data_IF_611184349507
#
_entry.id   IF_611184349507
#
_cell.length_a   1.000
_cell.length_b   1.000
_cell.length_c   1.000
_cell.angle_alpha   90.00
_cell.angle_beta   90.00
_cell.angle_gamma   90.00
#
_symmetry.space_group_name_H-M   'P 1'
#
loop_
_entity.id
_entity.type
_entity.pdbx_description
1 polymer ?
#
# COMPACT_ATOMS: atom_id res chain seq x y z
N UNK A 1 -15.62 11.37 -33.05
CA UNK A 1 -16.97 11.80 -33.52
C UNK A 1 -17.92 13.17 -32.52
N UNK A 2 -18.24 13.86 -33.65
CA UNK A 2 -18.75 15.41 -32.82
C UNK A 2 -19.93 15.04 -32.33
N UNK A 3 -20.54 15.64 -31.33
CA UNK A 3 -21.71 15.56 -30.96
C UNK A 3 -22.24 17.69 -30.89
N UNK A 4 -22.78 18.35 -31.87
CA UNK A 4 -22.92 19.81 -31.52
C UNK A 4 -23.85 19.82 -30.16
N UNK A 5 -22.88 20.49 -29.29
CA UNK A 5 -23.87 21.30 -28.02
C UNK A 5 -22.63 22.28 -28.19
N UNK A 6 -22.75 23.46 -27.74
CA UNK A 6 -21.70 24.46 -27.16
C UNK A 6 -20.64 23.94 -26.66
N UNK A 7 -19.82 23.60 -27.48
CA UNK A 7 -18.43 22.57 -26.63
C UNK A 7 -17.85 21.45 -27.57
N UNK A 8 -16.27 22.12 -27.72
CA UNK A 8 -15.89 20.55 -28.28
C UNK A 8 -14.75 19.99 -27.29
N UNK A 9 -15.11 17.86 -27.46
CA UNK A 9 -13.87 17.45 -26.88
C UNK A 9 -12.97 17.10 -27.89
N UNK A 10 -11.87 17.56 -27.38
CA UNK A 10 -11.14 16.86 -27.42
C UNK A 10 -10.18 15.63 -27.16
N UNK A 11 -9.25 14.86 -27.61
CA UNK A 11 -8.79 13.54 -27.64
C UNK A 11 -6.99 14.13 -27.24
N UNK A 12 -6.09 14.14 -26.57
CA UNK A 12 -5.02 14.25 -26.66
C UNK A 12 -4.07 13.04 -26.24
N UNK A 13 -3.46 12.67 -26.45
CA UNK A 13 -3.02 11.25 -26.41
C UNK A 13 -1.22 11.55 -26.44
N UNK A 14 -1.04 11.28 -25.05
CA UNK A 14 0.87 10.86 -24.92
C UNK A 14 1.03 9.87 -25.36
N UNK A 15 2.26 9.92 -25.81
CA UNK A 15 3.10 8.65 -25.66
C UNK A 15 4.27 8.81 -25.24
N UNK A 16 5.02 7.61 -24.06
CA UNK A 16 5.69 8.44 -23.74
C UNK A 16 7.15 7.36 -24.32
N UNK A 17 7.16 6.83 -25.88
CA UNK A 17 8.04 6.61 -25.99
C UNK A 17 8.53 4.80 -26.38
N UNK A 18 7.56 4.19 -25.66
CA UNK A 18 7.33 3.07 -25.55
C UNK A 18 6.17 2.65 -25.66
N UNK A 19 5.86 1.84 -26.48
CA UNK A 19 4.32 1.17 -26.95
C UNK A 19 3.47 0.85 -25.68
N UNK A 20 3.59 0.79 -24.35
CA UNK A 20 3.27 0.49 -23.28
C UNK A 20 2.48 1.27 -22.79
N UNK A 21 2.60 2.61 -22.63
CA UNK A 21 2.62 3.98 -21.88
C UNK A 21 2.29 5.15 -22.96
N UNK A 22 0.85 4.87 -23.09
CA UNK A 22 -0.22 6.23 -22.94
C UNK A 22 -1.07 6.79 -22.15
N UNK A 23 -1.03 8.07 -22.49
CA UNK A 23 -2.12 8.55 -21.84
C UNK A 23 -3.16 9.51 -22.84
N UNK A 24 -4.45 8.76 -22.44
CA UNK A 24 -6.04 9.41 -23.29
C UNK A 24 -6.60 10.62 -22.08
N UNK A 25 -6.56 11.64 -22.74
CA UNK A 25 -7.24 13.00 -22.02
C UNK A 25 -8.37 12.94 -22.59
N UNK A 26 -9.65 13.06 -21.95
CA UNK A 26 -10.96 13.84 -23.00
C UNK A 26 -10.96 15.58 -22.57
N UNK A 27 -11.13 16.40 -23.07
CA UNK A 27 -11.08 17.77 -22.58
C UNK A 27 -12.44 18.16 -23.49
N UNK A 28 -13.45 19.02 -22.42
CA UNK A 28 -13.81 19.49 -22.95
C UNK A 28 -13.61 21.46 -23.20
N UNK A 29 -14.03 21.66 -24.41
CA UNK A 29 -13.87 23.68 -24.70
C UNK A 29 -15.10 24.13 -24.87
N UNK A 30 -15.09 24.88 -24.52
CA UNK A 30 -16.24 26.08 -24.81
C UNK A 30 -15.28 26.97 -25.16
N UNK A 31 -16.11 28.68 -25.28
CA UNK A 31 -15.87 29.31 -25.70
C UNK A 31 -14.32 30.13 -24.37
N UNK A 32 -14.70 30.12 -23.45
CA UNK A 32 -13.98 30.69 -22.40
C UNK A 32 -13.49 29.69 -21.40
N UNK A 33 -13.69 28.41 -21.76
CA UNK A 33 -12.63 27.65 -21.24
C UNK A 33 -12.22 26.56 -21.49
N UNK A 34 -11.69 25.58 -20.69
CA UNK A 34 -11.19 24.24 -21.02
C UNK A 34 -10.70 23.62 -19.99
N UNK A 35 -11.68 22.15 -19.64
CA UNK A 35 -11.83 21.71 -18.85
C UNK A 35 -11.74 19.71 -18.93
N UNK A 36 -10.35 19.26 -18.47
CA UNK A 36 -10.66 17.77 -18.02
C UNK A 36 -11.89 17.11 -17.39
N UNK A 37 -12.31 16.29 -18.76
CA UNK A 37 -13.63 15.64 -18.18
C UNK A 37 -13.49 14.28 -17.98
N UNK A 38 -12.41 13.91 -18.90
CA UNK A 38 -11.74 12.32 -18.27
C UNK A 38 -10.39 11.98 -18.96
N UNK A 39 -9.89 10.86 -18.73
CA UNK A 39 -8.47 10.11 -18.58
C UNK A 39 -8.96 8.58 -18.80
N UNK A 40 -7.74 8.20 -19.30
CA UNK A 40 -7.14 6.69 -19.47
C UNK A 40 -6.04 6.60 -19.95
N UNK A 41 -5.16 5.42 -19.09
CA UNK A 41 -5.49 5.04 -17.61
C UNK A 41 -5.94 6.05 -16.70
N UNK A 42 -6.87 5.40 -15.81
CA UNK A 42 -7.13 6.47 -14.34
C UNK A 42 -6.36 6.76 -13.77
N UNK A 43 -6.05 7.62 -12.80
CA UNK A 43 -4.91 7.94 -11.73
C UNK A 43 -5.02 6.90 -10.58
N UNK A 44 -6.20 5.98 -10.35
CA UNK A 44 -5.95 4.69 -9.92
C UNK A 44 -5.44 3.34 -11.05
N UNK A 45 -5.33 3.35 -11.59
CA UNK A 45 -4.96 2.31 -12.74
C UNK A 45 -3.86 2.57 -12.89
N UNK A 46 -2.60 4.14 -12.99
CA UNK A 46 -1.74 4.12 -12.95
C UNK A 46 -0.62 3.82 -11.54
N UNK A 47 -1.59 3.56 -10.09
CA UNK A 47 -1.13 3.66 -8.70
C UNK A 47 -1.17 1.92 -9.30
N UNK A 48 -1.84 1.11 -9.65
CA UNK A 48 -1.93 -0.14 -9.07
C UNK A 48 -0.41 -0.50 -9.59
N UNK A 49 0.32 -0.59 -10.70
CA UNK A 49 2.21 -1.05 -10.54
C UNK A 49 2.42 -0.55 -9.23
N UNK A 50 2.48 0.50 -8.85
CA UNK A 50 3.41 0.51 -7.67
C UNK A 50 2.94 -0.82 -6.33
N UNK A 51 1.42 -0.95 -6.18
CA UNK A 51 0.73 -1.79 -5.26
C UNK A 51 0.98 -3.37 -5.89
N UNK A 52 1.28 -3.22 -7.15
CA UNK A 52 2.11 -5.27 -7.14
C UNK A 52 3.47 -5.19 -6.37
N UNK A 53 3.98 -4.41 -6.14
CA UNK A 53 5.22 -4.36 -5.20
C UNK A 53 4.83 -4.77 -3.96
N UNK A 54 3.55 -4.91 -3.57
CA UNK A 54 3.42 -5.37 -2.17
C UNK A 54 2.27 -6.24 -2.17
N UNK A 55 2.06 -7.01 -3.33
CA UNK A 55 0.73 -7.77 -3.82
C UNK A 55 0.34 -8.56 -2.83
N UNK A 56 2.00 -9.50 -1.75
CA UNK A 56 2.42 -10.60 -0.88
C UNK A 56 1.54 -10.11 0.54
N UNK A 57 1.61 -8.70 0.70
CA UNK A 57 1.60 -8.46 2.04
C UNK A 57 0.33 -7.49 2.14
N UNK A 58 -0.18 -7.41 1.04
CA UNK A 58 -1.24 -6.28 1.12
C UNK A 58 -2.67 -7.23 0.64
N UNK A 59 -3.87 -7.40 1.65
CA UNK A 59 -4.99 -8.04 0.78
C UNK A 59 -5.59 -7.66 -0.46
N UNK A 60 -6.54 -8.06 -0.98
CA UNK A 60 -7.44 -7.99 -1.81
C UNK A 60 -8.23 -6.97 -2.21
N UNK A 61 -8.75 -6.71 -0.84
CA UNK A 61 -9.60 -5.97 -0.39
C UNK A 61 -9.36 -4.46 -0.41
N UNK A 62 -8.12 -4.66 0.51
CA UNK A 62 -7.31 -3.11 0.84
C UNK A 62 -6.98 -2.71 -0.11
N UNK A 63 -6.07 -3.23 -1.31
CA UNK A 63 -5.63 -3.03 -2.57
C UNK A 63 -7.03 -1.97 -2.95
N UNK A 64 -7.84 -2.79 -3.63
CA UNK A 64 -9.40 -2.33 -4.12
C UNK A 64 -9.73 -0.99 -3.23
N UNK A 65 -9.68 -1.45 -2.05
CA UNK A 65 -10.20 0.16 -1.32
C UNK A 65 -8.86 1.02 -1.87
N UNK A 66 -7.60 1.05 -1.41
CA UNK A 66 -6.52 1.89 -1.64
C UNK A 66 -6.88 2.62 -3.13
N UNK A 67 -6.79 1.70 -4.02
CA UNK A 67 -7.11 2.32 -5.39
C UNK A 67 -8.55 3.16 -5.62
N UNK A 68 -9.18 2.53 -4.80
CA UNK A 68 -11.02 3.37 -4.80
C UNK A 68 -10.04 5.10 -3.96
N UNK A 69 -9.50 4.70 -2.99
CA UNK A 69 -8.96 5.93 -2.34
C UNK A 69 -8.22 7.22 -2.75
N UNK A 70 -7.57 6.48 -3.89
CA UNK A 70 -6.99 7.32 -5.11
C UNK A 70 -7.29 8.11 -5.73
N UNK A 71 -8.16 6.96 -6.67
CA UNK A 71 -9.50 7.82 -7.81
C UNK A 71 -10.58 8.66 -6.86
N UNK A 72 -10.98 8.71 -5.76
CA UNK A 72 -11.54 9.57 -5.40
C UNK A 72 -10.55 10.92 -4.93
N UNK A 73 -9.35 11.10 -4.36
CA UNK A 73 -8.76 12.21 -4.28
C UNK A 73 -8.52 12.91 -5.52
N UNK A 74 -8.05 12.16 -6.48
CA UNK A 74 -7.75 12.84 -7.77
C UNK A 74 -9.23 13.58 -8.20
N UNK A 75 -9.92 13.14 -7.91
CA UNK A 75 -10.98 13.67 -8.23
C UNK A 75 -11.93 15.21 -7.15
N UNK A 76 -11.26 15.55 -6.40
CA UNK A 76 -11.33 16.18 -5.38
C UNK A 76 -11.96 15.90 -4.04
N UNK A 77 -12.24 14.79 -4.15
CA UNK A 77 -13.26 14.22 -3.05
C UNK A 77 -12.06 13.76 -2.06
N UNK A 78 -12.34 14.61 -1.04
CA UNK A 78 -10.99 14.52 0.32
C UNK A 78 -11.49 13.50 1.43
N UNK A 79 -12.88 13.99 1.97
CA UNK A 79 -13.50 13.55 2.96
C UNK A 79 -13.56 11.84 2.45
N UNK A 80 -14.46 11.51 1.34
CA UNK A 80 -14.61 10.03 1.01
C UNK A 80 -13.12 9.49 0.22
N UNK A 81 -12.16 9.98 0.40
CA UNK A 81 -10.57 9.26 0.31
C UNK A 81 -10.16 8.68 1.12
N UNK A 82 -10.10 9.83 2.71
CA UNK A 82 -9.68 9.66 3.90
C UNK A 82 -10.19 8.85 4.89
N UNK A 83 -11.47 8.60 4.46
CA UNK A 83 -12.38 7.60 4.65
C UNK A 83 -11.88 5.83 4.92
N UNK A 84 -11.59 5.39 3.24
CA UNK A 84 -10.93 4.55 2.63
C UNK A 84 -9.32 4.27 3.44
N UNK A 85 -8.38 5.59 3.34
CA UNK A 85 -6.97 5.44 3.90
C UNK A 85 -7.08 5.10 5.57
N UNK A 86 -8.12 5.95 6.16
CA UNK A 86 -8.21 5.54 8.30
C UNK A 86 -8.78 3.62 8.15
N UNK A 87 -9.42 3.65 7.09
CA UNK A 87 -10.05 1.98 7.06
C UNK A 87 -8.79 1.26 6.92
N UNK A 88 -8.07 1.15 5.58
CA UNK A 88 -7.31 0.48 5.73
C UNK A 88 -6.07 0.51 6.91
N UNK A 89 -5.72 1.55 7.12
CA UNK A 89 -4.59 2.11 8.02
C UNK A 89 -5.26 0.66 9.42
N UNK A 90 -6.37 1.16 9.81
CA UNK A 90 -6.87 0.42 10.83
C UNK A 90 -6.59 -1.04 10.82
N UNK A 91 -7.18 -1.62 9.84
CA UNK A 91 -6.64 -3.23 9.51
C UNK A 91 -5.16 -3.36 9.24
N UNK A 92 -4.22 -2.49 8.80
CA UNK A 92 -2.95 -2.72 9.08
C UNK A 92 -2.56 -3.15 10.37
N UNK A 93 -3.33 -2.05 11.43
CA UNK A 93 -2.77 -2.03 12.60
C UNK A 93 -3.16 -3.04 13.27
N UNK A 94 -4.45 -3.82 13.26
CA UNK A 94 -4.70 -4.97 13.74
C UNK A 94 -3.81 -6.16 13.50
N UNK A 95 -3.70 -5.86 11.52
CA UNK A 95 -2.82 -7.00 11.91
C UNK A 95 -1.60 -7.33 12.48
N UNK A 96 -0.66 -6.31 12.59
CA UNK A 96 0.49 -5.73 13.19
C UNK A 96 0.45 -6.41 14.48
N UNK A 97 -1.14 -6.32 15.43
CA UNK A 97 -1.21 -6.51 16.48
C UNK A 97 -1.19 -8.38 16.52
N UNK A 98 -2.07 -9.09 15.49
CA UNK A 98 -1.99 -10.73 15.09
C UNK A 98 -0.84 -11.37 15.29
N UNK A 99 0.34 -10.16 14.68
CA UNK A 99 2.01 -10.70 14.43
C UNK A 99 2.34 -10.74 15.69
N UNK A 100 2.21 -9.88 16.66
CA UNK A 100 2.53 -9.12 17.93
C UNK A 100 1.57 -9.93 18.95
N UNK A 101 0.89 -11.43 18.53
CA UNK A 101 0.05 -11.87 19.55
C UNK A 101 -0.08 -12.69 20.88
N UNK A 102 1.63 -12.47 20.82
CA UNK A 102 2.57 -13.57 21.85
C UNK A 102 2.62 -12.26 22.69
N UNK A 103 3.00 -11.01 22.74
CA UNK A 103 3.78 -9.94 23.62
C UNK A 103 2.61 -9.13 23.94
N UNK A 104 1.07 -9.11 23.14
CA UNK A 104 0.33 -7.91 23.46
C UNK A 104 -0.77 -8.24 24.15
N UNK A 105 -0.76 -7.77 25.72
CA UNK A 105 -2.37 -8.28 25.98
C UNK A 105 -3.64 -7.64 25.66
N UNK A 106 -4.33 -8.52 24.81
CA UNK A 106 -5.32 -8.41 24.28
C UNK A 106 -6.37 -6.94 24.54
N UNK A 107 -6.83 -7.40 25.88
CA UNK A 107 -7.78 -6.55 26.56
C UNK A 107 -7.27 -5.18 26.71
N UNK A 108 -5.63 -4.88 27.08
CA UNK A 108 -5.56 -3.52 27.10
C UNK A 108 -4.92 -2.76 25.81
N UNK A 109 -5.14 -3.96 24.75
CA UNK A 109 -4.77 -3.16 23.47
C UNK A 109 -6.20 -2.68 22.50
N UNK A 110 -7.28 -3.29 23.07
CA UNK A 110 -8.57 -3.13 22.65
C UNK A 110 -9.26 -1.67 23.68
N UNK A 111 -8.55 -1.80 24.59
CA UNK A 111 -8.87 -0.67 24.90
C UNK A 111 -8.22 1.29 25.13
N UNK A 112 -7.03 0.64 24.53
CA UNK A 112 -6.43 1.79 24.51
C UNK A 112 -6.51 2.34 23.21
N UNK A 113 -6.27 3.58 23.15
CA UNK A 113 -6.34 4.79 22.26
C UNK A 113 -5.57 4.38 20.93
N UNK A 114 -5.83 5.06 19.55
CA UNK A 114 -5.32 4.33 18.24
C UNK A 114 -3.61 4.81 18.78
N UNK A 115 -3.60 6.06 19.05
CA UNK A 115 -1.87 6.41 19.49
C UNK A 115 -0.93 5.50 20.60
N UNK A 116 -2.08 5.05 21.43
CA UNK A 116 -1.08 3.55 22.20
C UNK A 116 -1.37 2.23 21.49
N UNK A 117 -2.39 1.93 20.59
CA UNK A 117 -2.41 1.07 20.02
C UNK A 117 -1.04 0.87 18.80
N UNK A 118 -0.86 2.52 18.57
CA UNK A 118 0.90 2.24 17.57
C UNK A 118 1.71 2.22 18.61
N UNK A 119 2.08 2.65 19.70
CA UNK A 119 2.64 2.72 20.85
C UNK A 119 3.15 0.68 20.69
N UNK A 120 1.83 0.26 21.45
CA UNK A 120 2.18 -0.81 21.91
C UNK A 120 3.12 -1.95 20.46
N UNK A 121 3.16 -1.53 19.54
CA UNK A 121 3.29 -2.19 18.30
C UNK A 121 4.59 -2.16 17.85
N UNK A 122 5.40 -1.38 18.61
CA UNK A 122 6.99 -1.10 18.52
C UNK A 122 7.66 -2.45 18.48
N UNK A 123 8.35 -2.20 16.81
CA UNK A 123 8.79 -3.59 16.14
C UNK A 123 8.08 -4.63 15.38
N UNK A 124 7.01 -3.85 15.04
CA UNK A 124 5.80 -4.53 14.02
C UNK A 124 5.26 -3.68 12.99
N UNK A 125 5.57 -2.05 13.75
CA UNK A 125 5.41 -1.35 12.83
C UNK A 125 6.30 -0.48 12.58
N UNK A 126 6.58 0.48 11.40
CA UNK A 126 7.57 1.06 11.02
C UNK A 126 7.66 2.00 12.22
N UNK A 127 9.60 2.63 12.65
CA UNK A 127 9.54 4.24 13.93
C UNK A 127 9.18 5.06 13.52
N UNK A 128 9.03 5.21 12.29
CA UNK A 128 8.51 6.39 11.84
C UNK A 128 6.75 6.84 12.49
N UNK A 129 6.37 5.66 12.29
CA UNK A 129 4.77 5.49 12.54
C UNK A 129 4.87 5.80 14.28
N UNK A 130 5.91 4.92 14.97
CA UNK A 130 5.46 4.63 16.37
C UNK A 130 5.90 5.89 17.33
N UNK A 131 7.00 6.71 16.23
CA UNK A 131 7.81 7.91 17.24
C UNK A 131 7.27 9.07 16.72
N UNK A 132 6.31 9.16 15.65
CA UNK A 132 5.27 10.31 15.56
C UNK A 132 4.27 10.48 16.17
N UNK A 133 4.13 11.37 17.15
CA UNK A 133 2.91 11.65 17.39
C UNK A 133 2.07 12.89 17.09
N UNK A 134 2.04 13.38 15.78
CA UNK A 134 1.85 14.33 14.83
C UNK A 134 0.37 13.11 14.15
N UNK A 135 0.88 12.45 13.61
CA UNK A 135 -0.14 11.39 12.75
C UNK A 135 -1.20 10.96 14.18
N UNK A 136 -0.38 10.11 15.36
CA UNK A 136 -1.60 10.28 15.80
C UNK A 136 -2.89 11.51 16.21
N UNK A 137 -2.81 12.53 15.93
CA UNK A 137 -3.64 13.89 16.30
C UNK A 137 -4.28 14.04 14.95
N UNK A 138 -3.78 13.27 13.32
CA UNK A 138 -4.28 13.28 12.66
C UNK A 138 -5.58 11.90 12.95
N UNK A 139 -5.01 11.04 12.58
CA UNK A 139 -5.78 9.29 13.00
C UNK A 139 -6.84 9.62 14.26
N UNK A 140 -6.42 10.31 15.15
CA UNK A 140 -7.64 10.63 16.14
C UNK A 140 -9.05 10.89 16.25
N UNK A 141 -8.78 12.36 15.23
CA UNK A 141 -10.06 13.32 14.92
C UNK A 141 -10.84 11.78 14.21
N UNK A 142 -11.97 12.28 14.43
CA UNK A 142 -13.67 11.39 13.92
C UNK A 142 -13.26 11.80 12.62
N UNK A 143 -14.00 11.59 11.66
CA UNK A 143 -14.23 12.07 9.81
C UNK A 143 -15.61 13.21 10.16
N UNK A 144 -16.29 13.36 11.33
CA UNK A 144 -16.89 14.26 11.42
C UNK A 144 -16.33 15.66 12.08
N UNK A 145 -15.04 15.55 12.34
CA UNK A 145 -14.41 16.73 12.89
C UNK A 145 -13.59 17.60 11.72
N UNK A 146 -13.03 16.70 10.61
CA UNK A 146 -12.22 16.71 9.33
C UNK A 146 -13.23 17.70 7.96
N UNK A 147 -12.97 18.59 8.20
CA UNK A 147 -13.72 19.64 6.57
C UNK A 147 -13.10 18.58 5.58
N UNK A 148 -13.24 19.19 4.28
CA UNK A 148 -12.91 18.70 3.01
C UNK A 148 -11.44 18.89 2.63
N UNK A 149 -11.23 20.13 2.97
CA UNK A 149 -9.59 20.55 2.61
C UNK A 149 -8.78 19.49 3.78
N UNK A 150 -8.95 19.80 5.11
CA UNK A 150 -8.13 19.04 6.20
C UNK A 150 -8.21 17.20 5.60
N UNK A 151 -8.98 16.77 4.92
CA UNK A 151 -8.96 15.35 4.55
C UNK A 151 -7.63 15.31 3.55
N UNK A 152 -8.48 16.29 2.19
CA UNK A 152 -7.08 16.10 1.39
C UNK A 152 -5.64 16.76 1.89
N UNK A 153 -5.71 17.57 2.47
CA UNK A 153 -4.21 17.77 3.06
C UNK A 153 -3.82 17.35 4.20
N UNK A 154 -4.81 15.69 4.83
CA UNK A 154 -3.79 14.85 5.20
C UNK A 154 -3.56 13.44 4.48
N UNK A 155 -4.74 13.14 3.42
CA UNK A 155 -4.35 12.50 2.24
C UNK A 155 -2.93 11.91 2.24
N UNK A 156 -2.36 12.68 1.46
CA UNK A 156 -1.00 11.90 0.89
C UNK A 156 -0.08 11.77 2.25
N UNK A 157 -0.21 11.91 3.56
CA UNK A 157 0.67 11.71 4.61
C UNK A 157 0.32 10.22 4.85
N UNK A 158 -1.28 10.14 5.50
CA UNK A 158 -1.88 8.66 5.73
C UNK A 158 -1.72 7.77 4.52
N UNK A 159 -1.70 8.29 3.81
CA UNK A 159 -1.02 7.19 2.05
C UNK A 159 -0.07 6.21 2.44
N UNK A 160 1.17 7.42 2.66
CA UNK A 160 2.75 7.41 3.10
C UNK A 160 2.52 6.63 4.32
N UNK A 161 2.04 6.66 5.35
CA UNK A 161 1.76 5.63 6.48
C UNK A 161 1.63 4.10 5.97
N UNK A 162 0.53 4.20 5.00
CA UNK A 162 0.20 2.31 4.75
C UNK A 162 1.60 2.08 3.97
N UNK A 163 1.88 3.01 3.14
CA UNK A 163 2.95 2.39 2.23
C UNK A 163 4.09 1.70 3.21
N UNK A 164 4.69 2.51 4.01
CA UNK A 164 5.79 2.59 4.96
C UNK A 164 5.72 0.95 5.70
N UNK A 165 4.51 0.58 6.34
CA UNK A 165 3.93 -0.34 6.69
C UNK A 165 4.02 -1.78 5.95
N UNK A 166 3.81 -1.31 4.42
CA UNK A 166 3.81 -2.10 3.84
C UNK A 166 5.09 -2.75 3.10
N UNK A 167 5.53 -1.39 2.59
CA UNK A 167 7.22 -1.66 2.66
C UNK A 167 8.19 -2.42 4.02
N UNK A 168 7.73 -2.72 5.28
CA UNK A 168 8.61 -3.07 6.24
C UNK A 168 8.01 -4.62 5.74
N UNK A 169 6.69 -4.95 5.59
CA UNK A 169 6.31 -6.20 5.75
C UNK A 169 6.65 -7.08 4.86
N UNK A 170 7.00 -6.27 3.14
CA UNK A 170 7.52 -7.03 2.53
C UNK A 170 8.81 -6.89 2.36
N UNK A 171 9.42 -6.19 2.86
CA UNK A 171 11.30 -6.20 3.52
C UNK A 171 11.12 -7.04 4.50
N UNK A 172 10.82 -7.49 5.58
CA UNK A 172 10.68 -8.88 6.26
C UNK A 172 10.11 -10.46 5.34
N UNK A 173 9.44 -10.08 4.84
CA UNK A 173 8.46 -11.29 3.61
C UNK A 173 9.78 -12.19 2.74
N UNK A 174 10.35 -10.94 2.45
CA UNK A 174 11.78 -11.12 1.03
C UNK A 174 12.65 -11.73 2.22
N UNK A 175 13.38 -11.10 3.22
CA UNK A 175 14.23 -11.75 4.06
C UNK A 175 13.78 -13.11 4.56
N UNK A 176 13.19 -13.70 4.87
CA UNK A 176 12.46 -14.88 5.68
C UNK A 176 12.54 -15.51 4.28
N UNK A 177 12.12 -15.20 2.79
CA UNK A 177 12.56 -16.23 2.27
C UNK A 177 13.92 -16.43 1.51
N UNK A 178 14.27 -15.68 1.55
CA UNK A 178 15.87 -15.68 1.07
C UNK A 178 16.71 -16.92 2.19
N UNK A 179 16.28 -16.45 3.62
CA UNK A 179 17.20 -17.26 4.70
C UNK A 179 16.66 -18.95 4.75
N UNK A 180 15.04 -18.65 4.45
CA UNK A 180 14.30 -20.26 3.79
C UNK A 180 15.30 -20.90 2.82
N UNK A 181 15.29 -19.88 1.46
CA UNK A 181 16.00 -20.82 0.03
C UNK A 181 17.46 -21.12 1.01
N UNK A 182 18.48 -19.96 1.73
CA UNK A 182 19.77 -20.89 2.08
C UNK A 182 19.73 -21.97 2.51
N UNK A 183 18.96 -22.06 3.75
CA UNK A 183 18.71 -23.01 4.38
C UNK A 183 18.29 -24.36 3.81
N UNK A 184 17.40 -24.60 3.09
CA UNK A 184 17.64 -25.26 1.96
C UNK A 184 18.23 -26.30 1.37
N UNK A 185 18.89 -25.06 0.44
CA UNK A 185 20.22 -25.26 0.21
C UNK A 185 21.40 -26.14 1.05
N UNK A 186 21.70 -25.14 1.51
CA UNK A 186 22.57 -26.13 2.75
C UNK A 186 22.59 -27.26 3.54
N UNK A 187 20.65 -27.60 3.31
CA UNK A 187 20.42 -29.14 3.97
C UNK A 187 20.39 -30.25 2.78
N UNK A 188 20.49 -29.59 1.95
CA UNK A 188 20.82 -30.29 0.33
C UNK A 188 21.90 -30.42 0.20
N UNK A 189 23.00 -29.55 0.14
CA UNK A 189 24.83 -29.97 0.51
C UNK A 189 24.95 -30.77 1.41
N UNK A 190 24.54 -30.78 2.75
CA UNK A 190 24.86 -31.40 4.03
C UNK A 190 24.77 -32.47 3.50
N UNK A 191 23.38 -33.32 3.12
CA UNK A 191 22.74 -34.72 2.70
C UNK A 191 23.62 -35.06 1.59
N UNK A 192 24.09 -34.35 0.71
CA UNK A 192 25.04 -35.22 -0.53
C UNK A 192 26.51 -35.08 -0.14
N UNK A 193 26.54 -34.79 1.14
CA UNK A 193 28.32 -34.87 1.76
C UNK A 193 28.15 -35.56 2.33
N UNK A 194 27.44 -36.27 3.46
CA UNK A 194 27.07 -37.49 4.16
C UNK A 194 26.74 -38.58 3.06
N UNK A 195 26.61 -38.69 2.01
CA UNK A 195 26.39 -40.00 0.56
C UNK A 195 27.39 -39.92 0.70
N UNK A 196 27.87 -39.26 -0.12
CA UNK A 196 29.25 -38.97 -0.46
C UNK A 196 30.50 -39.92 0.52
N UNK A 197 30.33 -39.83 2.03
CA UNK A 197 31.19 -40.01 2.94
C UNK A 197 30.85 -41.48 3.45
N UNK A 198 29.53 -41.75 3.35
CA UNK A 198 28.95 -43.29 3.19
C UNK A 198 29.71 -43.80 2.54
N UNK A 199 29.39 -43.95 0.86
CA UNK A 199 29.97 -44.29 -0.28
C UNK A 199 31.55 -44.80 -0.17
N UNK A 200 32.44 -43.78 0.48
CA UNK A 200 33.61 -43.70 0.34
C UNK A 200 34.29 -45.00 1.42
N UNK A 201 32.49 -44.98 2.45
CA UNK A 201 33.39 -46.12 3.71
C UNK A 201 32.87 -47.87 3.29
N UNK A 202 32.31 -47.93 2.49
CA UNK A 202 31.64 -49.13 1.83
C UNK A 202 32.30 -49.46 0.90
N UNK A 203 33.48 -48.78 0.49
CA UNK A 203 34.33 -48.88 -0.83
C UNK A 203 35.93 -49.34 -0.48
N UNK A 204 36.13 -48.75 0.43
CA UNK A 204 37.44 -49.03 1.11
C UNK A 204 38.37 -50.18 2.11
N UNK A 205 37.08 -51.56 1.90
CA UNK A 205 37.32 -52.68 2.54
C UNK A 205 38.05 -53.16 1.22
#
# INVERSE_FOLDING_TARGET
FFVGVEGYAYFAVFDFGDEKHHLDYIVLTTDNSMMKIGQYPSIADMTFPELDAYKHVISKEDRKELGTAIGLFANGVGAGSYVYLRRILERLVYKAKEAAADVIDNEMFEQAKVAEKIKMLEGYLPDILVKNTTIYGILSKGIHELSEEECRKYFPVVKECIYQILGMWESERRKQADEDALSKALSSISSSIKSINASRISNGD
#
